data_IF_664804148843
#
_entry.id   IF_664804148843
#
_cell.length_a   1.000
_cell.length_b   1.000
_cell.length_c   1.000
_cell.angle_alpha   90.00
_cell.angle_beta   90.00
_cell.angle_gamma   90.00
#
_symmetry.space_group_name_H-M   'P 1'
#
loop_
_entity.id
_entity.type
_entity.pdbx_description
1 polymer ?
#
# COMPACT_ATOMS: atom_id res chain seq x y z
N UNK A 1 56.24 44.27 21.91
CA UNK A 1 55.79 44.62 21.24
C UNK A 1 55.81 44.17 19.34
N UNK A 2 54.43 44.00 19.13
CA UNK A 2 53.22 45.07 19.22
C UNK A 2 52.12 43.82 18.67
N UNK A 3 50.98 43.86 18.93
CA UNK A 3 49.64 44.00 18.37
C UNK A 3 49.09 42.15 17.68
N UNK A 4 48.18 42.13 18.49
CA UNK A 4 46.91 41.17 18.23
C UNK A 4 46.16 42.10 17.52
N UNK A 5 45.25 41.06 16.31
CA UNK A 5 44.51 41.30 15.52
C UNK A 5 44.50 40.10 14.56
N UNK A 6 43.76 39.84 14.34
CA UNK A 6 41.93 39.59 14.08
C UNK A 6 41.60 38.17 14.49
N UNK A 7 41.13 38.13 14.95
CA UNK A 7 39.77 36.66 14.87
C UNK A 7 38.63 37.19 13.62
N UNK A 8 38.47 35.83 12.68
CA UNK A 8 37.61 35.77 11.99
C UNK A 8 36.91 34.20 11.46
N UNK A 9 35.91 33.94 11.56
CA UNK A 9 35.57 32.76 11.79
C UNK A 9 35.67 32.02 10.47
N UNK A 10 35.34 30.63 10.24
CA UNK A 10 34.75 30.07 9.12
C UNK A 10 34.65 28.75 9.41
N UNK A 11 33.69 28.06 10.01
CA UNK A 11 32.18 27.41 9.76
C UNK A 11 32.56 26.22 9.34
N UNK A 12 31.98 25.25 9.86
CA UNK A 12 31.45 24.17 9.73
C UNK A 12 30.92 22.99 8.53
N UNK A 13 31.21 22.18 8.43
CA UNK A 13 31.27 20.76 7.07
C UNK A 13 31.09 19.47 7.73
N UNK A 14 30.46 19.41 8.73
CA UNK A 14 29.99 18.36 9.52
C UNK A 14 28.55 17.50 9.66
N UNK A 15 27.83 18.67 9.51
CA UNK A 15 26.49 19.27 10.06
C UNK A 15 25.68 18.83 8.14
N UNK A 16 26.34 19.55 7.70
CA UNK A 16 25.53 19.05 6.15
C UNK A 16 25.77 17.78 6.21
N UNK A 17 26.45 16.34 6.22
CA UNK A 17 26.29 15.31 5.82
C UNK A 17 25.70 14.88 6.85
N UNK A 18 25.59 14.62 7.59
CA UNK A 18 24.90 14.39 8.88
C UNK A 18 23.34 14.45 8.37
N UNK A 19 22.78 15.79 7.94
CA UNK A 19 21.73 16.27 7.00
C UNK A 19 21.23 15.32 6.22
N UNK A 20 21.80 15.38 5.73
CA UNK A 20 21.89 14.36 4.07
C UNK A 20 21.65 13.05 4.82
N UNK A 21 22.41 12.16 5.44
CA UNK A 21 21.80 10.86 6.22
C UNK A 21 20.53 10.84 6.53
N UNK A 22 20.53 11.99 7.99
CA UNK A 22 19.05 12.00 8.98
C UNK A 22 17.73 12.27 7.98
N UNK A 23 17.88 13.28 6.25
CA UNK A 23 16.85 13.11 5.60
C UNK A 23 16.87 11.81 4.89
N UNK A 24 17.95 10.90 4.20
CA UNK A 24 18.07 9.83 3.38
C UNK A 24 17.68 8.96 4.40
N UNK A 25 17.73 8.73 6.03
CA UNK A 25 17.58 8.03 6.92
C UNK A 25 15.73 8.31 7.24
N UNK A 26 14.87 9.20 7.41
CA UNK A 26 13.73 9.64 6.92
C UNK A 26 12.78 9.54 5.89
N UNK A 27 13.55 9.85 4.80
CA UNK A 27 13.06 9.41 3.59
C UNK A 27 12.85 7.68 3.33
N UNK A 28 13.60 6.99 3.59
CA UNK A 28 14.10 5.73 3.99
C UNK A 28 13.14 5.11 5.03
N UNK A 29 13.24 5.79 6.25
CA UNK A 29 11.52 5.14 6.93
C UNK A 29 10.31 5.23 6.58
N UNK A 30 10.16 6.46 5.47
CA UNK A 30 8.65 6.94 5.09
C UNK A 30 8.45 6.42 3.71
N UNK A 31 9.84 5.84 3.04
CA UNK A 31 9.32 5.07 1.52
C UNK A 31 9.82 3.65 2.25
N UNK A 32 10.24 3.13 3.15
CA UNK A 32 10.56 1.45 3.51
C UNK A 32 8.85 1.38 4.22
N UNK A 33 7.61 2.16 4.67
CA UNK A 33 6.40 1.57 4.70
C UNK A 33 5.57 1.58 3.90
N UNK A 34 5.65 1.67 2.90
CA UNK A 34 4.66 1.74 1.89
C UNK A 34 5.03 0.90 0.42
N UNK A 35 4.35 -0.30 0.42
CA UNK A 35 4.55 -1.28 -0.52
C UNK A 35 3.21 -2.59 -0.28
N UNK A 36 2.88 -2.77 1.23
CA UNK A 36 2.20 -3.58 1.35
C UNK A 36 0.60 -3.00 1.80
N UNK A 37 0.47 -1.81 2.34
CA UNK A 37 -0.41 -1.48 3.01
C UNK A 37 -1.22 -0.61 1.70
N UNK A 38 -0.50 -0.07 0.60
CA UNK A 38 -1.50 0.51 -0.39
C UNK A 38 -2.45 -0.59 -1.09
N UNK A 39 -1.99 -1.98 -1.40
CA UNK A 39 -2.75 -2.74 -2.07
C UNK A 39 -4.02 -2.95 -1.12
N UNK A 40 -3.22 -3.24 0.53
CA UNK A 40 -4.93 -3.85 1.73
C UNK A 40 -5.58 -2.51 1.43
N UNK A 41 -5.10 -1.11 1.55
CA UNK A 41 -6.38 -0.11 1.63
C UNK A 41 -6.74 0.07 0.14
N UNK A 42 -6.39 -0.43 -0.70
CA UNK A 42 -7.28 0.05 -2.21
C UNK A 42 -8.12 -1.42 -2.35
N UNK A 43 -8.22 -2.38 -1.59
CA UNK A 43 -9.37 -3.21 -1.15
C UNK A 43 -10.40 -3.16 -0.13
N UNK A 44 -10.39 -1.90 0.10
CA UNK A 44 -11.32 -1.21 0.98
C UNK A 44 -11.92 0.34 0.75
N UNK A 45 -11.62 0.53 -0.18
CA UNK A 45 -12.06 1.72 -1.14
C UNK A 45 -12.83 1.37 -2.04
N UNK A 46 -13.82 1.88 -2.17
CA UNK A 46 -15.22 2.01 -3.48
C UNK A 46 -15.77 3.14 -3.93
N UNK A 47 -16.16 3.40 -4.63
CA UNK A 47 -17.22 4.34 -5.51
C UNK A 47 -18.22 4.10 -5.59
N UNK A 48 -18.67 5.09 -5.99
CA UNK A 48 -20.37 5.15 -5.71
C UNK A 48 -20.88 6.38 -6.55
N UNK A 49 -21.86 6.27 -7.80
CA UNK A 49 -22.57 7.50 -8.20
C UNK A 49 -23.51 8.18 -7.13
N UNK A 50 -23.49 9.24 -6.99
CA UNK A 50 -24.24 10.01 -6.58
C UNK A 50 -25.75 10.72 -7.03
N UNK A 51 -26.63 10.76 -6.47
CA UNK A 51 -27.68 11.24 -7.41
C UNK A 51 -27.68 12.57 -8.36
N UNK A 52 -26.75 13.86 -8.28
CA UNK A 52 -26.01 14.49 -9.10
C UNK A 52 -25.10 13.47 -10.43
N UNK A 53 -24.83 12.32 -10.48
CA UNK A 53 -24.09 11.72 -11.55
C UNK A 53 -22.61 12.15 -11.20
N UNK A 54 -22.64 12.84 -9.86
CA UNK A 54 -20.87 12.74 -9.50
C UNK A 54 -20.33 11.32 -9.46
N UNK A 55 -19.10 11.09 -9.63
CA UNK A 55 -18.06 10.11 -8.15
C UNK A 55 -17.88 10.11 -7.85
N UNK A 56 -18.39 9.96 -6.40
CA UNK A 56 -17.42 9.60 -5.00
C UNK A 56 -16.86 8.67 -4.77
N UNK A 57 -15.71 9.10 -4.12
CA UNK A 57 -14.87 8.12 -3.56
C UNK A 57 -15.23 7.94 -2.06
N UNK A 58 -14.94 6.50 -1.58
CA UNK A 58 -14.85 5.96 -0.23
C UNK A 58 -14.33 5.31 0.40
N UNK A 59 -13.99 4.98 1.92
CA UNK A 59 -13.25 3.57 2.36
C UNK A 59 -14.17 2.99 3.17
N UNK A 60 -14.55 1.83 2.66
CA UNK A 60 -15.76 0.85 3.53
C UNK A 60 -14.98 0.97 5.21
N UNK A 61 -16.30 1.30 5.79
CA UNK A 61 -15.84 0.69 7.60
C UNK A 61 -16.90 0.17 7.71
N UNK A 62 -16.68 -0.83 9.25
CA UNK A 62 -17.44 -1.04 9.59
C UNK A 62 -18.98 -0.73 9.87
N UNK A 63 -19.30 0.37 10.34
CA UNK A 63 -20.45 1.07 10.13
C UNK A 63 -20.55 1.81 9.04
N UNK A 64 -20.38 1.87 7.90
CA UNK A 64 -20.55 2.14 6.39
C UNK A 64 -19.45 2.89 5.91
N UNK A 65 -20.07 4.00 4.33
CA UNK A 65 -18.65 4.18 4.07
C UNK A 65 -18.21 5.59 4.55
N UNK A 66 -17.06 5.63 4.59
CA UNK A 66 -16.54 6.94 4.61
C UNK A 66 -16.07 7.31 3.74
N UNK A 67 -16.94 8.49 2.82
CA UNK A 67 -16.81 9.32 1.94
C UNK A 67 -15.53 10.41 2.57
N UNK A 68 -14.38 10.31 1.62
CA UNK A 68 -13.52 11.38 1.32
C UNK A 68 -14.00 13.03 0.80
N UNK A 69 -14.70 12.96 -0.16
CA UNK A 69 -15.61 13.94 -0.71
C UNK A 69 -16.01 14.78 0.73
N UNK A 70 -16.18 15.89 1.07
CA UNK A 70 -16.69 16.44 1.85
C UNK A 70 -17.95 16.91 2.06
N UNK A 71 -18.14 17.13 0.46
CA UNK A 71 -19.55 18.04 -0.07
C UNK A 71 -20.95 16.96 -0.12
N UNK A 72 -20.80 15.73 0.07
CA UNK A 72 -21.91 14.38 0.10
C UNK A 72 -22.29 13.93 1.31
N UNK A 73 -23.30 14.46 2.47
CA UNK A 73 -24.03 13.53 2.80
C UNK A 73 -24.34 12.35 2.74
N UNK A 74 -24.52 11.12 2.98
CA UNK A 74 -24.83 9.96 2.59
C UNK A 74 -25.87 9.45 3.59
N UNK A 75 -27.06 9.33 3.39
CA UNK A 75 -27.91 8.59 4.13
C UNK A 75 -27.11 7.27 4.60
N UNK A 76 -27.66 7.42 6.76
CA UNK A 76 -26.94 6.22 6.62
C UNK A 76 -27.20 4.76 5.95
N UNK A 77 -28.71 4.79 5.82
CA UNK A 77 -29.24 3.28 5.18
C UNK A 77 -28.41 2.92 3.55
N UNK A 78 -28.32 4.27 3.21
CA UNK A 78 -27.32 3.82 1.58
C UNK A 78 -26.18 3.28 2.35
N UNK A 79 -25.17 4.09 2.79
CA UNK A 79 -23.70 3.88 3.71
C UNK A 79 -23.63 2.57 4.16
N UNK A 80 -25.19 1.90 4.80
CA UNK A 80 -24.98 0.68 5.64
C UNK A 80 -24.96 -0.56 4.21
N UNK A 81 -25.11 0.04 2.99
CA UNK A 81 -25.08 -0.87 2.12
C UNK A 81 -23.50 -1.29 1.67
N UNK A 82 -22.87 -0.22 2.21
CA UNK A 82 -21.27 -0.49 1.67
C UNK A 82 -20.34 -0.85 2.74
N UNK A 83 -21.13 -1.79 4.09
CA UNK A 83 -20.52 -1.98 5.19
C UNK A 83 -19.54 -3.35 4.82
N UNK A 84 -17.85 -3.11 5.60
CA UNK A 84 -17.39 -4.18 5.04
C UNK A 84 -17.47 -5.95 5.52
N UNK A 85 -17.14 -6.20 4.45
CA UNK A 85 -17.43 -7.92 4.71
C UNK A 85 -16.67 -8.19 5.16
N UNK A 86 -16.58 -10.36 5.60
CA UNK A 86 -15.42 -10.34 5.78
C UNK A 86 -14.73 -11.23 4.32
N UNK A 87 -15.73 -11.59 2.90
CA UNK A 87 -14.74 -11.27 2.27
C UNK A 87 -13.94 -10.22 1.48
N UNK A 88 -14.19 -8.79 1.85
CA UNK A 88 -12.97 -7.78 1.82
C UNK A 88 -11.85 -8.40 2.40
N UNK A 89 -11.86 -8.97 3.51
CA UNK A 89 -10.32 -8.79 3.86
C UNK A 89 -10.05 -10.42 3.45
N UNK A 90 -10.50 -11.19 3.32
CA UNK A 90 -10.16 -12.34 2.39
C UNK A 90 -9.66 -11.86 0.33
N UNK A 91 -10.28 -10.74 0.37
CA UNK A 91 -9.31 -10.14 -1.34
C UNK A 91 -8.74 -9.69 -0.82
N UNK A 92 -8.32 -8.94 0.46
CA UNK A 92 -7.39 -8.11 0.56
C UNK A 92 -5.93 -8.64 1.32
N UNK A 93 -6.21 -9.99 1.72
CA UNK A 93 -4.99 -11.01 1.99
C UNK A 93 -4.85 -11.74 0.83
N UNK A 94 -5.50 -12.30 0.21
CA UNK A 94 -5.38 -12.40 -1.21
C UNK A 94 -4.73 -11.98 -2.39
N UNK A 95 -4.71 -10.22 -1.91
CA UNK A 95 -4.32 -9.91 -3.05
C UNK A 95 -2.49 -9.24 -2.06
N UNK A 96 -2.79 -9.35 -1.07
CA UNK A 96 -1.23 -9.63 -0.31
C UNK A 96 -0.09 -10.51 -0.91
N UNK A 97 -0.95 -12.07 -0.71
CA UNK A 97 0.01 -12.76 -1.10
C UNK A 97 0.24 -12.73 -2.93
N UNK A 98 -0.53 -12.30 -3.71
CA UNK A 98 -0.15 -11.80 -4.97
C UNK A 98 1.04 -10.91 -5.24
N UNK A 99 0.75 -9.96 -4.50
CA UNK A 99 2.34 -8.96 -3.83
C UNK A 99 3.29 -9.45 -3.62
N UNK A 100 3.39 -10.54 -2.55
CA UNK A 100 4.17 -11.22 -2.04
C UNK A 100 4.84 -12.31 -3.10
N UNK A 101 4.01 -13.00 -4.04
CA UNK A 101 4.45 -13.38 -4.88
C UNK A 101 5.29 -13.18 -6.12
N UNK A 102 5.01 -11.96 -6.27
CA UNK A 102 5.46 -11.36 -7.44
C UNK A 102 6.61 -10.32 -7.21
N UNK A 103 7.08 -10.29 -5.90
CA UNK A 103 7.90 -9.90 -5.25
C UNK A 103 9.43 -11.13 -4.76
N UNK A 104 8.63 -12.12 -4.67
CA UNK A 104 9.74 -13.61 -4.58
C UNK A 104 10.19 -13.92 -5.83
N UNK A 105 9.25 -13.14 -6.96
CA UNK A 105 9.80 -13.63 -8.18
C UNK A 105 11.27 -12.68 -8.89
N UNK A 106 11.68 -11.82 -8.09
CA UNK A 106 12.35 -11.09 -8.23
C UNK A 106 14.02 -11.19 -7.35
N UNK A 107 14.72 -11.59 -7.82
CA UNK A 107 16.10 -11.98 -7.50
C UNK A 107 16.60 -11.43 -6.92
N UNK A 108 16.66 -10.10 -7.18
CA UNK A 108 17.18 -8.95 -6.01
C UNK A 108 16.58 -9.00 -4.75
N UNK A 109 14.99 -9.16 -5.29
CA UNK A 109 14.20 -9.04 -3.78
C UNK A 109 14.65 -10.59 -2.94
N UNK A 110 14.66 -11.71 -3.09
CA UNK A 110 14.74 -12.86 -2.82
C UNK A 110 16.63 -12.88 -2.38
N UNK A 111 17.33 -12.58 -3.00
CA UNK A 111 18.67 -12.30 -2.14
C UNK A 111 18.86 -11.64 -1.30
N UNK A 112 18.08 -10.25 -1.27
CA UNK A 112 18.21 -9.11 0.11
C UNK A 112 17.67 -9.85 1.23
N UNK A 113 16.41 -10.84 1.25
CA UNK A 113 15.64 -11.16 2.03
C UNK A 113 16.13 -12.56 2.56
N UNK A 114 17.10 -13.72 2.08
CA UNK A 114 17.72 -14.60 1.74
C UNK A 114 18.65 -15.06 1.35
N UNK A 115 19.81 -14.32 1.74
CA UNK A 115 21.40 -13.95 1.22
C UNK A 115 22.02 -15.23 1.26
N UNK A 116 21.81 -16.18 2.23
CA UNK A 116 22.60 -17.58 2.24
C UNK A 116 20.88 -19.18 2.43
N UNK A 117 20.42 -19.03 1.30
CA UNK A 117 19.55 -19.47 1.39
C UNK A 117 20.03 -21.03 1.07
N UNK A 118 19.56 -22.14 1.92
CA UNK A 118 19.64 -23.69 1.68
C UNK A 118 18.91 -24.35 0.31
N UNK A 119 19.56 -25.09 0.25
CA UNK A 119 19.30 -25.73 -1.35
C UNK A 119 17.54 -26.21 -1.42
N UNK A 120 16.66 -26.53 -0.08
CA UNK A 120 15.53 -26.87 0.64
C UNK A 120 14.85 -25.06 0.30
N UNK A 121 15.13 -24.16 0.92
CA UNK A 121 14.47 -23.28 0.90
C UNK A 121 14.48 -22.56 -0.55
N UNK A 122 15.64 -22.71 -1.39
CA UNK A 122 15.70 -22.24 -2.94
C UNK A 122 14.40 -22.92 -3.99
N UNK A 123 14.42 -24.44 -3.08
CA UNK A 123 13.28 -25.14 -4.12
C UNK A 123 11.83 -24.34 -3.73
N UNK A 124 11.70 -24.05 -2.45
CA UNK A 124 10.27 -23.91 -1.77
C UNK A 124 10.34 -22.61 -2.61
N UNK A 125 11.25 -21.38 -2.76
CA UNK A 125 11.33 -20.25 -3.12
C UNK A 125 10.93 -20.20 -4.49
N UNK A 126 11.48 -20.81 -5.11
CA UNK A 126 11.31 -21.30 -6.57
C UNK A 126 9.90 -21.83 -6.88
N UNK A 127 9.06 -21.97 -5.82
CA UNK A 127 7.97 -23.15 -6.62
C UNK A 127 6.63 -22.34 -5.97
N UNK A 128 7.35 -21.23 -4.88
CA UNK A 128 5.94 -20.82 -3.80
C UNK A 128 5.05 -19.79 -4.77
N UNK A 129 6.16 -18.96 -5.02
CA UNK A 129 4.98 -17.62 -6.21
C UNK A 129 3.96 -17.78 -7.01
N UNK A 130 4.36 -19.56 -7.39
CA UNK A 130 3.62 -20.02 -8.59
C UNK A 130 2.32 -20.84 -8.08
N UNK A 131 2.78 -21.58 -6.85
CA UNK A 131 1.48 -21.83 -6.09
C UNK A 131 0.63 -20.86 -5.44
N UNK A 132 1.05 -19.83 -5.21
CA UNK A 132 0.03 -18.53 -4.86
C UNK A 132 -0.59 -18.22 -5.68
N UNK A 133 -0.31 -17.82 -7.15
CA UNK A 133 -0.61 -17.35 -8.23
C UNK A 133 -1.82 -18.22 -8.42
N UNK A 134 -1.42 -20.02 -8.68
CA UNK A 134 -2.67 -21.11 -8.74
C UNK A 134 -3.78 -20.80 -7.83
N UNK A 135 -3.53 -20.83 -6.47
CA UNK A 135 -4.59 -20.61 -4.61
C UNK A 135 -5.07 -19.28 -5.39
N UNK A 136 -4.58 -17.95 -5.53
CA UNK A 136 -5.15 -16.48 -5.42
C UNK A 136 -5.88 -16.70 -6.69
N UNK A 137 -5.59 -17.45 -7.69
CA UNK A 137 -6.52 -17.25 -9.17
C UNK A 137 -7.92 -17.90 -8.95
N UNK A 138 -7.98 -19.04 -8.34
CA UNK A 138 -9.20 -20.17 -7.88
C UNK A 138 -9.91 -19.10 -7.51
N UNK A 139 -9.43 -18.98 -6.02
CA UNK A 139 -10.05 -18.31 -4.75
C UNK A 139 -10.72 -16.75 -5.46
N UNK A 140 -10.29 -15.71 -6.37
CA UNK A 140 -10.78 -14.71 -7.06
C UNK A 140 -12.15 -15.01 -7.89
N UNK A 141 -11.94 -16.15 -8.17
CA UNK A 141 -13.24 -16.88 -9.32
C UNK A 141 -14.18 -17.24 -8.58
N UNK A 142 -14.35 -17.95 -7.04
CA UNK A 142 -14.75 -18.26 -6.29
C UNK A 142 -15.85 -17.32 -5.85
N UNK A 143 -14.99 -16.56 -5.56
CA UNK A 143 -15.50 -15.44 -4.20
C UNK A 143 -15.30 -13.77 -5.12
N UNK A 144 -16.20 -13.87 -6.04
CA UNK A 144 -16.07 -12.39 -6.87
C UNK A 144 -16.50 -11.30 -5.75
N UNK A 145 -15.54 -10.29 -5.79
CA UNK A 145 -15.63 -9.00 -5.11
C UNK A 145 -16.85 -8.40 -5.55
N UNK A 146 -17.81 -7.50 -5.10
CA UNK A 146 -18.91 -6.76 -5.56
C UNK A 146 -18.27 -5.21 -5.51
N UNK A 147 -17.28 -4.99 -4.92
CA UNK A 147 -16.93 -3.51 -4.68
C UNK A 147 -16.40 -2.97 -6.10
N UNK A 148 -16.32 -1.83 -6.43
CA UNK A 148 -16.39 -0.85 -7.41
C UNK A 148 -14.73 0.15 -7.29
N UNK A 149 -13.72 -0.50 -7.23
CA UNK A 149 -12.23 -0.31 -7.19
C UNK A 149 -12.30 1.50 -7.93
N UNK A 150 -11.48 2.26 -7.56
CA UNK A 150 -11.17 3.19 -8.83
C UNK A 150 -10.83 3.01 -9.96
N UNK A 151 -11.42 3.43 -10.84
CA UNK A 151 -11.61 3.04 -12.08
C UNK A 151 -12.44 1.63 -12.84
N UNK A 152 -13.11 1.37 -11.99
CA UNK A 152 -14.35 0.44 -13.04
C UNK A 152 -15.43 1.80 -13.16
N UNK A 153 -16.12 1.20 -14.55
CA UNK A 153 -16.89 1.82 -14.53
C UNK A 153 -18.29 1.11 -13.95
N UNK A 154 -18.97 2.63 -13.43
CA UNK A 154 -20.24 2.27 -12.62
C UNK A 154 -21.46 2.12 -13.97
N UNK A 155 -21.67 1.25 -13.45
CA UNK A 155 -23.34 0.64 -14.59
C UNK A 155 -23.89 2.30 -14.43
N UNK A 156 -25.03 2.95 -15.51
CA UNK A 156 -25.60 3.59 -15.52
C UNK A 156 -26.77 3.07 -14.92
N UNK A 157 -27.32 4.09 -13.85
CA UNK A 157 -28.95 4.12 -13.27
C UNK A 157 -29.90 4.26 -14.49
#
# INVERSE_FOLDING_TARGET
MAIMEVEEEEVETEDDNAGKAWADSVKKKRKKKMNKLSCLLSSFTDSFRDKDGNVCYGFATLNGLWVIDGSVSVPPEFAAKYRLRSIDFMHAFMSMLVFAAVALFDQNVVTCFYPTPSARVQEILTALPAGIGVCCSMLFVVFPTTRHGIGFPLSAN
#
